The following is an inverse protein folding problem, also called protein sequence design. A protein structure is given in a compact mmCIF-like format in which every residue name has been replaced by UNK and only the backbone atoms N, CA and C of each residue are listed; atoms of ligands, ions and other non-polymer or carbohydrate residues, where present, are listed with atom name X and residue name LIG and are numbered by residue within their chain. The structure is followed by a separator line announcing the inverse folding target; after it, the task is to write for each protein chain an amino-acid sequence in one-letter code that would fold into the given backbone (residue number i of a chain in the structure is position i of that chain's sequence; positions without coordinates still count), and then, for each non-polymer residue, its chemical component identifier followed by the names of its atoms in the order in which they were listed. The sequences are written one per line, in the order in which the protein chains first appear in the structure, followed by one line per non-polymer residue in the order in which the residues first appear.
data_IF_078610332159
#
_entry.id   IF_078610332159
#
_cell.length_a   1.000
_cell.length_b   1.000
_cell.length_c   1.000
_cell.angle_alpha   90.00
_cell.angle_beta   90.00
_cell.angle_gamma   90.00
#
_symmetry.space_group_name_H-M   'P 1'
#
loop_
_entity.id
_entity.type
_entity.pdbx_description
1 polymer ?
#
# COMPACT_ATOMS: atom_id res chain seq x y z
N UNK A 1 -11.36 -10.90 -12.58
CA UNK A 1 -9.86 -10.61 -11.82
C UNK A 1 -10.39 -9.08 -11.57
N UNK A 2 -10.75 -8.22 -10.74
CA UNK A 2 -10.88 -6.77 -10.80
C UNK A 2 -9.74 -6.12 -11.26
N UNK A 3 -9.73 -5.29 -12.19
CA UNK A 3 -8.76 -4.85 -13.29
C UNK A 3 -8.86 -3.57 -12.20
N UNK A 4 -7.49 -2.71 -11.64
CA UNK A 4 -7.66 -1.90 -11.01
C UNK A 4 -6.73 -1.32 -11.83
N UNK A 5 -7.07 0.27 -11.98
CA UNK A 5 -6.42 1.24 -12.88
C UNK A 5 -4.66 1.49 -12.71
N UNK A 6 -3.91 1.28 -13.26
CA UNK A 6 -2.69 1.77 -12.40
C UNK A 6 -2.42 3.42 -12.25
N UNK A 7 -1.84 3.94 -11.54
CA UNK A 7 -1.61 5.28 -11.13
C UNK A 7 -2.43 5.78 -9.75
N UNK A 8 -3.13 6.43 -9.92
CA UNK A 8 -3.20 7.57 -8.40
C UNK A 8 -4.66 7.72 -8.80
N UNK A 9 -5.71 7.30 -9.74
CA UNK A 9 -6.85 7.83 -10.06
C UNK A 9 -7.83 6.99 -8.38
N UNK A 10 -8.71 7.39 -8.45
CA UNK A 10 -10.06 6.74 -7.07
C UNK A 10 -10.49 5.59 -7.23
N UNK A 11 -10.25 5.03 -8.69
CA UNK A 11 -10.56 3.17 -8.01
C UNK A 11 -9.35 2.46 -8.45
N UNK A 12 -7.84 3.37 -8.24
CA UNK A 12 -6.48 2.58 -8.71
C UNK A 12 -6.24 1.66 -7.46
N UNK A 13 -5.39 0.45 -7.42
CA UNK A 13 -5.14 -0.24 -6.45
C UNK A 13 -4.19 -0.09 -5.24
N UNK A 14 -3.05 1.35 -5.98
CA UNK A 14 -2.67 1.91 -4.82
C UNK A 14 -3.65 2.83 -3.97
N UNK A 15 -4.63 3.23 -4.33
CA UNK A 15 -5.47 4.10 -3.31
C UNK A 15 -6.29 3.17 -2.94
N UNK A 16 -6.56 2.33 -2.84
CA UNK A 16 -6.71 1.10 -1.69
C UNK A 16 -6.03 0.61 -0.83
N UNK A 17 -4.59 0.45 -1.82
CA UNK A 17 -3.23 0.06 -0.82
C UNK A 17 -3.46 0.98 0.19
N UNK A 18 -3.61 2.08 0.40
CA UNK A 18 -3.03 3.66 1.08
C UNK A 18 -4.33 3.74 1.87
N UNK A 19 -5.68 3.26 1.40
CA UNK A 19 -6.76 3.93 2.28
C UNK A 19 -6.73 2.88 3.22
N UNK A 20 -6.55 1.42 2.46
CA UNK A 20 -6.43 0.22 3.70
C UNK A 20 -5.47 0.80 5.08
N UNK A 21 -4.11 1.19 4.25
CA UNK A 21 -3.10 1.44 5.02
C UNK A 21 -3.32 2.53 6.04
N UNK A 22 -4.06 3.75 5.61
CA UNK A 22 -4.74 4.70 7.09
C UNK A 22 -5.52 3.76 7.72
N UNK A 23 -6.20 3.25 7.37
CA UNK A 23 -7.34 2.21 8.57
C UNK A 23 -6.67 1.36 9.31
N UNK A 24 -5.60 0.83 9.03
CA UNK A 24 -4.87 -0.01 9.72
C UNK A 24 -3.53 0.79 10.15
N UNK A 25 -3.42 2.08 10.07
CA UNK A 25 -2.23 2.40 10.80
C UNK A 25 -3.34 3.43 12.26
N UNK A 26 -2.94 2.91 13.22
CA UNK A 26 -2.75 3.93 14.37
C UNK A 26 -1.64 4.70 15.38
N UNK A 27 -1.87 6.27 15.51
CA UNK A 27 -0.22 6.58 16.07
C UNK A 27 -0.04 6.38 17.32
N UNK A 28 -1.35 5.49 18.43
CA UNK A 28 -0.88 5.13 19.24
C UNK A 28 -0.81 3.44 19.41
N UNK A 29 -1.06 2.90 18.37
CA UNK A 29 -0.57 1.01 18.25
C UNK A 29 -0.47 1.02 17.26
N UNK A 30 0.42 1.77 16.63
CA UNK A 30 1.29 1.62 15.20
C UNK A 30 0.43 0.98 14.17
N UNK A 31 1.19 -0.01 13.09
CA UNK A 31 0.24 -0.50 11.77
C UNK A 31 0.00 -1.93 12.32
N UNK A 32 -1.02 -1.62 11.69
CA UNK A 32 -1.65 -3.53 12.30
C UNK A 32 -1.61 -4.21 10.99
N UNK A 33 -1.10 -5.08 10.52
CA UNK A 33 -0.81 -6.31 9.33
C UNK A 33 -1.93 -6.72 8.93
N UNK A 34 -2.85 -7.65 10.36
CA UNK A 34 -4.03 -8.25 10.00
C UNK A 34 -5.17 -7.62 9.56
N UNK A 35 -5.24 -6.50 10.24
CA UNK A 35 -6.24 -5.16 9.28
C UNK A 35 -6.05 -4.59 8.19
N UNK A 36 -5.00 -4.62 7.81
CA UNK A 36 -4.49 -3.95 6.58
C UNK A 36 -5.09 -5.35 5.49
N UNK A 37 -4.33 -6.53 5.46
CA UNK A 37 -4.63 -7.61 5.02
C UNK A 37 -6.08 -8.18 4.45
N UNK A 38 -7.09 -7.81 5.28
CA UNK A 38 -8.12 -8.11 5.61
C UNK A 38 -9.29 -6.79 4.84
N UNK A 39 -8.48 -5.85 4.91
CA UNK A 39 -8.95 -4.67 4.16
C UNK A 39 -9.12 -4.90 2.73
N UNK A 40 -7.58 -5.23 2.19
CA UNK A 40 -7.26 -5.12 0.68
C UNK A 40 -7.59 -7.06 0.40
N UNK A 41 -7.85 -7.69 0.68
CA UNK A 41 -8.61 -8.39 0.82
C UNK A 41 -9.94 -8.40 0.11
N UNK A 42 -10.88 -8.01 1.04
CA UNK A 42 -12.43 -7.51 1.23
C UNK A 42 -12.45 -6.20 -0.13
N UNK A 43 -11.44 -5.48 -0.55
CA UNK A 43 -11.50 -4.31 -1.68
C UNK A 43 -11.16 -4.94 -2.39
N UNK A 44 -10.43 -5.81 -2.99
CA UNK A 44 -9.88 -6.40 -4.12
C UNK A 44 -9.81 -7.79 -4.54
N UNK A 45 -10.26 -8.84 -3.66
CA UNK A 45 -10.72 -10.06 -4.06
C UNK A 45 -9.52 -10.63 -4.39
N UNK A 46 -8.38 -10.19 -4.00
CA UNK A 46 -6.70 -10.92 -3.63
C UNK A 46 -6.62 -11.74 -2.74
N UNK A 47 -5.68 -12.82 -2.67
CA UNK A 47 -6.42 -13.59 -1.11
C UNK A 47 -4.90 -12.93 -0.26
N UNK A 48 -5.23 -13.45 0.96
CA UNK A 48 -4.69 -12.78 1.87
C UNK A 48 -3.12 -12.99 2.02
N UNK A 49 -2.83 -14.02 1.32
CA UNK A 49 -1.14 -14.48 1.21
C UNK A 49 -0.66 -13.23 0.20
N UNK A 50 -1.66 -13.02 -0.94
CA UNK A 50 -0.78 -11.93 -1.78
C UNK A 50 -0.52 -10.72 -1.12
N UNK A 51 -2.07 -10.46 -0.64
CA UNK A 51 -2.50 -8.66 0.08
C UNK A 51 -1.05 -8.91 1.70
N UNK A 52 -0.70 -9.56 2.21
CA UNK A 52 -0.03 -10.06 3.16
C UNK A 52 1.85 -8.93 2.52
N UNK A 53 1.63 -9.52 0.99
CA UNK A 53 3.24 -8.23 0.36
C UNK A 53 2.78 -7.00 0.46
N UNK A 54 2.20 -6.61 -0.17
CA UNK A 54 1.74 -5.29 0.20
C UNK A 54 1.90 -4.44 1.30
N UNK A 55 1.79 -5.57 2.56
CA UNK A 55 1.24 -5.52 4.25
C UNK A 55 2.67 -4.26 4.26
N UNK A 56 4.23 -5.50 3.44
CA UNK A 56 5.70 -4.56 4.13
C UNK A 56 6.19 -3.12 3.67
N UNK A 57 5.66 -2.97 2.46
CA UNK A 57 5.45 -1.52 1.99
C UNK A 57 4.76 -0.44 2.81
N UNK A 58 3.56 -1.15 3.01
CA UNK A 58 2.41 -0.74 4.18
C UNK A 58 3.04 -0.29 5.00
N UNK A 59 3.74 -1.03 5.83
CA UNK A 59 4.11 -1.34 7.20
C UNK A 59 5.48 -0.30 7.66
N UNK A 60 6.25 -0.52 6.37
CA UNK A 60 7.07 0.72 6.28
C UNK A 60 7.08 2.29 6.20
N UNK A 61 6.11 2.46 5.72
CA UNK A 61 5.22 3.53 5.11
C UNK A 61 4.72 3.97 5.91
N UNK A 62 3.93 3.43 7.06
CA UNK A 62 3.72 4.04 7.96
C UNK A 62 4.84 4.08 9.40
N UNK A 63 5.81 3.40 9.36
CA UNK A 63 6.79 3.37 10.55
C UNK A 63 7.70 4.61 10.43
N UNK A 64 8.24 4.72 9.21
CA UNK A 64 9.20 5.41 8.40
C UNK A 64 8.74 6.77 7.61
N UNK A 65 7.56 6.36 6.77
CA UNK A 65 6.96 7.66 5.81
C UNK A 65 5.85 8.25 6.80
N UNK A 66 5.67 8.06 7.94
CA UNK A 66 4.55 8.54 8.33
C UNK A 66 4.09 10.09 8.32
N UNK A 67 4.79 10.76 8.48
CA UNK A 67 5.13 12.51 7.92
C UNK A 67 4.34 12.19 6.31
N UNK A 68 5.24 12.45 5.52
CA UNK A 68 4.97 12.19 4.49
C UNK A 68 3.62 11.62 3.95
N UNK A 69 3.37 10.62 4.44
CA UNK A 69 2.42 10.04 3.67
C UNK A 69 0.83 10.10 4.76
N UNK A 70 1.19 10.25 5.82
CA UNK A 70 -0.38 10.71 6.73
C UNK A 70 -0.24 12.06 7.05
N UNK A 71 0.31 12.75 7.14
CA UNK A 71 0.25 14.28 7.23
C UNK A 71 0.60 14.93 6.13
N UNK A 72 1.00 14.30 5.13
CA UNK A 72 1.23 14.66 3.82
C UNK A 72 0.26 14.37 3.00
N UNK A 73 0.42 14.19 1.44
CA UNK A 73 -0.51 13.37 0.87
C UNK A 73 0.48 12.36 0.26
N UNK A 74 -0.88 11.00 0.76
CA UNK A 74 -0.55 9.50 0.41
C UNK A 74 -0.02 9.70 -1.37
N UNK A 75 -0.06 10.12 -2.32
CA UNK A 75 0.13 10.15 -3.67
C UNK A 75 1.41 11.68 -3.85
N UNK A 76 1.65 11.94 -2.09
CA UNK A 76 2.85 12.96 -2.87
C UNK A 76 4.07 11.93 -2.97
N UNK A 77 4.79 13.15 -3.94
CA UNK A 77 6.67 12.32 -4.31
C UNK A 77 7.30 12.10 -2.94
N UNK A 78 7.14 12.76 -1.73
CA UNK A 78 7.69 12.74 -0.75
C UNK A 78 7.30 11.22 -0.10
N UNK A 79 5.81 10.80 -0.12
CA UNK A 79 5.35 9.64 0.78
C UNK A 79 5.95 8.34 -0.47
N UNK A 80 5.86 8.28 -2.05
CA UNK A 80 5.79 7.74 -3.20
C UNK A 80 7.22 7.19 -2.76
N UNK A 81 8.26 8.35 -2.89
CA UNK A 81 10.06 8.07 -2.74
C UNK A 81 10.28 7.49 -1.78
N UNK A 82 9.65 7.54 -0.12
CA UNK A 82 9.84 6.53 0.81
C UNK A 82 9.63 5.73 1.08
N UNK A 83 8.32 5.20 0.47
CA UNK A 83 7.95 3.91 0.42
C UNK A 83 8.54 2.67 -0.95
N UNK A 84 9.31 3.44 -2.07
CA UNK A 84 9.99 3.01 -3.26
C UNK A 84 10.77 1.76 -2.81
N UNK A 85 11.65 2.65 -2.11
CA UNK A 85 12.71 1.28 -1.10
C UNK A 85 12.40 0.30 -0.83
N UNK A 86 10.77 -0.42 -0.56
CA UNK A 86 10.42 -1.41 -0.11
C UNK A 86 9.67 -2.20 -1.39
N UNK A 87 9.39 -1.56 -2.30
CA UNK A 87 8.63 -2.05 -3.98
C UNK A 87 9.37 -3.27 -4.20
N UNK A 88 10.47 -3.00 -4.34
CA UNK A 88 11.33 -4.76 -5.06
C UNK A 88 11.01 -5.74 -4.09
N UNK A 89 10.92 -5.64 -2.53
CA UNK A 89 10.68 -6.77 -1.83
C UNK A 89 9.29 -6.65 -1.64
N UNK A 90 8.46 -6.42 -1.70
CA UNK A 90 6.80 -6.69 -2.06
C UNK A 90 6.77 -7.00 -3.78
N UNK A 91 7.70 -6.74 -4.58
CA UNK A 91 7.80 -7.52 -5.76
C UNK A 91 8.13 -9.18 -5.83
N UNK A 92 9.40 -8.73 -5.05
CA UNK A 92 9.63 -10.30 -4.98
C UNK A 92 8.99 -11.52 -4.05
N UNK A 93 7.34 -10.87 -2.91
CA UNK A 93 6.92 -11.33 -2.23
C UNK A 93 5.85 -11.91 -2.79
N UNK A 94 5.48 -10.83 -3.92
CA UNK A 94 4.58 -11.27 -4.44
C UNK A 94 4.65 -11.81 -5.96
N UNK A 95 5.97 -11.88 -5.80
CA UNK A 95 5.99 -12.54 -7.40
C UNK A 95 6.46 -11.79 -8.65
N UNK A 96 7.55 -11.87 -9.03
CA UNK A 96 8.00 -10.95 -10.25
C UNK A 96 7.08 -10.71 -11.39
N UNK A 97 6.24 -11.71 -11.45
CA UNK A 97 5.45 -11.82 -13.00
C UNK A 97 3.88 -10.99 -12.50
N UNK A 98 4.09 -10.27 -11.19
CA UNK A 98 2.81 -9.28 -10.64
C UNK A 98 3.30 -8.26 -11.12
N UNK A 99 2.83 -7.71 -11.98
CA UNK A 99 3.27 -5.73 -12.33
C UNK A 99 2.52 -4.96 -11.32
N UNK A 100 3.34 -4.57 -10.25
CA UNK A 100 2.69 -3.98 -9.14
C UNK A 100 2.71 -2.28 -9.14
N UNK A 101 0.96 -2.15 -9.65
CA UNK A 101 0.99 -0.88 -10.24
C UNK A 101 1.42 0.53 -9.58
N UNK A 102 2.26 1.05 -9.76
CA UNK A 102 3.15 2.07 -8.91
C UNK A 102 2.06 3.50 -8.69
N UNK A 103 1.91 4.09 -7.82
CA UNK A 103 1.03 5.36 -7.54
C UNK A 103 1.94 6.49 -8.23
N UNK A 104 1.36 7.16 -9.18
CA UNK A 104 2.09 8.28 -10.01
C UNK A 104 1.84 9.60 -8.91
N UNK A 105 2.68 10.53 -8.69
CA UNK A 105 2.64 11.39 -7.79
C UNK A 105 1.27 12.37 -8.36
N UNK A 106 0.25 12.25 -7.29
CA UNK A 106 -0.62 14.33 -7.42
C UNK A 106 0.24 14.87 -7.10
#
# INVERSE_FOLDING_TARGET
MMTFGSGSGQNSFARILSDCGKKSFNIFTGFRRNDYVRCVEANTQIRTSCASCFAIAAQYGAENCKWSCFWGSWCGRGCLNCVDVKTSEVQECAGKNIAIPTANSC
#
